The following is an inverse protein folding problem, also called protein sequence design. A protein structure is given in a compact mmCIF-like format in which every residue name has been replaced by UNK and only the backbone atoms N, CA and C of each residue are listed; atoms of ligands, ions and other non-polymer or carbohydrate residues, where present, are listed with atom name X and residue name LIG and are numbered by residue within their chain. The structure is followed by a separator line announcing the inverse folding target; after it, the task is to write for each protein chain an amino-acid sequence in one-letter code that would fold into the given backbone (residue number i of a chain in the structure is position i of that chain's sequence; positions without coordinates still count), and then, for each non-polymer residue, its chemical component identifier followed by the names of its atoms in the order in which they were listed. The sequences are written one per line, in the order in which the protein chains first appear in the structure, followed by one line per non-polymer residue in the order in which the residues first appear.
data_IF_977770147479
#
_entry.id   IF_977770147479
#
_cell.length_a   1.000
_cell.length_b   1.000
_cell.length_c   1.000
_cell.angle_alpha   90.00
_cell.angle_beta   90.00
_cell.angle_gamma   90.00
#
_symmetry.space_group_name_H-M   'P 1'
#
loop_
_entity.id
_entity.type
_entity.pdbx_description
1 polymer ?
#
# COMPACT_ATOMS: atom_id res chain seq x y z
N UNK A 1 -40.59 -9.05 -0.47
CA UNK A 1 -38.99 -9.41 0.09
C UNK A 1 -38.86 -8.80 1.50
N UNK A 2 -38.34 -9.44 2.37
CA UNK A 2 -37.78 -9.21 3.74
C UNK A 2 -36.46 -8.84 4.07
N UNK A 3 -36.03 -8.03 5.04
CA UNK A 3 -34.82 -7.96 4.52
C UNK A 3 -34.21 -8.27 6.35
N UNK A 4 -33.62 -9.08 6.51
CA UNK A 4 -33.36 -9.74 7.96
C UNK A 4 -32.47 -8.97 8.73
N UNK A 5 -32.20 -8.00 9.84
CA UNK A 5 -31.39 -7.33 10.60
C UNK A 5 -31.08 -8.14 11.27
N UNK A 6 -29.65 -8.87 11.84
CA UNK A 6 -29.12 -9.44 12.33
C UNK A 6 -28.65 -8.63 13.67
N UNK A 7 -29.30 -9.26 14.67
CA UNK A 7 -28.98 -8.31 16.05
C UNK A 7 -27.85 -8.93 16.79
N UNK A 8 -26.49 -8.23 16.66
CA UNK A 8 -25.75 -8.31 17.53
C UNK A 8 -25.71 -8.20 18.56
N UNK A 9 -26.18 -9.15 19.83
CA UNK A 9 -26.53 -9.24 21.20
C UNK A 9 -25.25 -8.63 22.37
N UNK A 10 -25.36 -7.58 22.98
CA UNK A 10 -24.13 -6.92 23.75
C UNK A 10 -24.46 -8.09 25.47
N UNK A 11 -23.64 -8.89 25.12
CA UNK A 11 -23.53 -9.38 26.60
C UNK A 11 -22.30 -8.76 27.34
N UNK A 12 -22.82 -8.36 28.44
CA UNK A 12 -22.86 -7.70 29.88
C UNK A 12 -21.86 -8.67 30.64
N UNK A 13 -20.38 -8.20 30.81
CA UNK A 13 -19.42 -9.06 31.61
C UNK A 13 -19.50 -8.45 32.96
N UNK A 14 -20.08 -9.19 34.18
CA UNK A 14 -20.37 -8.45 35.48
C UNK A 14 -18.79 -8.40 35.85
N UNK A 15 -18.27 -7.18 36.86
CA UNK A 15 -17.01 -7.31 37.08
C UNK A 15 -17.20 -8.20 38.36
N UNK A 16 -15.89 -9.39 38.71
CA UNK A 16 -15.73 -10.05 39.92
C UNK A 16 -14.84 -9.20 40.82
N UNK A 17 -14.87 -8.47 42.21
CA UNK A 17 -13.84 -8.40 42.87
C UNK A 17 -13.21 -9.83 43.37
N UNK A 18 -11.89 -9.49 43.41
CA UNK A 18 -10.68 -10.54 43.78
C UNK A 18 -9.78 -9.98 44.33
N UNK A 19 -9.52 -10.11 45.76
CA UNK A 19 -8.62 -9.28 46.55
C UNK A 19 -6.94 -10.09 46.34
N UNK A 20 -5.82 -9.34 45.51
CA UNK A 20 -4.65 -9.76 45.56
C UNK A 20 -3.69 -9.41 46.26
N UNK A 21 -2.62 -10.52 47.10
CA UNK A 21 -2.06 -9.98 47.90
C UNK A 21 -0.73 -9.66 47.00
N UNK A 22 -0.35 -8.47 47.60
CA UNK A 22 1.36 -8.38 47.31
C UNK A 22 2.29 -9.16 47.37
N UNK A 23 2.83 -9.71 46.46
CA UNK A 23 4.33 -10.30 46.17
C UNK A 23 5.36 -9.68 45.44
N UNK A 24 5.90 -9.04 46.19
CA UNK A 24 7.51 -8.50 45.03
C UNK A 24 7.99 -9.47 44.43
N UNK A 25 7.82 -9.68 43.79
CA UNK A 25 8.79 -10.51 42.58
C UNK A 25 9.69 -9.89 41.29
N UNK A 26 10.99 -9.66 41.21
CA UNK A 26 11.59 -9.06 40.80
C UNK A 26 11.25 -8.84 38.79
N UNK A 27 10.97 -7.86 38.46
CA UNK A 27 10.80 -7.54 36.93
C UNK A 27 11.61 -7.92 36.12
N UNK A 28 11.91 -9.37 35.35
CA UNK A 28 12.38 -9.22 34.20
C UNK A 28 12.80 -8.15 33.11
N UNK A 29 13.74 -7.35 33.29
CA UNK A 29 14.20 -6.23 32.17
C UNK A 29 14.22 -7.00 30.48
N UNK A 30 12.82 -7.68 30.17
CA UNK A 30 12.77 -7.94 28.87
C UNK A 30 11.19 -7.42 28.11
N UNK A 31 11.03 -6.06 28.43
CA UNK A 31 10.14 -5.24 28.11
C UNK A 31 10.44 -4.23 26.89
N UNK A 32 12.01 -4.55 26.34
CA UNK A 32 12.40 -3.19 25.33
C UNK A 32 12.86 -3.96 24.25
N UNK A 33 11.69 -4.46 23.40
CA UNK A 33 11.93 -4.64 21.59
C UNK A 33 10.51 -5.21 21.59
N UNK A 34 9.55 -4.21 21.87
CA UNK A 34 8.48 -4.33 21.01
C UNK A 34 8.65 -3.01 19.67
N UNK A 35 9.49 -2.95 19.08
CA UNK A 35 9.71 -2.06 17.50
C UNK A 35 8.41 -3.14 17.32
N UNK A 36 7.55 -2.47 16.91
CA UNK A 36 6.14 -3.27 16.06
C UNK A 36 6.76 -4.01 14.74
N UNK A 37 7.46 -5.01 14.53
CA UNK A 37 7.64 -5.44 12.97
C UNK A 37 6.19 -5.58 12.69
N UNK A 38 5.91 -5.19 11.82
CA UNK A 38 4.54 -5.35 10.83
C UNK A 38 4.53 -6.69 10.07
N UNK A 39 3.46 -7.58 10.32
CA UNK A 39 3.46 -8.83 9.94
C UNK A 39 3.60 -8.69 8.64
N UNK A 40 3.79 -9.77 7.84
CA UNK A 40 4.08 -9.81 6.79
C UNK A 40 2.72 -9.71 6.07
N UNK A 41 1.42 -10.62 6.97
CA UNK A 41 0.25 -10.02 5.88
C UNK A 41 -0.18 -8.32 6.19
N UNK A 42 0.25 -7.77 6.85
CA UNK A 42 0.28 -6.66 7.34
C UNK A 42 0.65 -5.44 6.19
N UNK A 43 2.08 -5.75 6.08
CA UNK A 43 3.07 -5.55 4.77
C UNK A 43 2.44 -5.54 3.54
N UNK A 44 1.70 -6.80 3.28
CA UNK A 44 1.40 -7.13 1.90
C UNK A 44 0.17 -6.53 1.82
N UNK A 45 -0.72 -6.10 2.38
CA UNK A 45 -2.03 -5.53 2.57
C UNK A 45 -1.52 -4.14 2.15
N UNK A 46 -0.61 -3.13 2.66
CA UNK A 46 0.00 -1.65 2.80
C UNK A 46 0.53 -1.61 1.12
N UNK A 47 1.01 -2.61 0.79
CA UNK A 47 1.63 -2.97 -0.42
C UNK A 47 0.67 -2.85 -1.67
N UNK A 48 -0.58 -3.96 -1.49
CA UNK A 48 -2.03 -3.62 -2.29
C UNK A 48 -2.11 -2.23 -2.39
N UNK A 49 -2.84 -1.65 -1.27
CA UNK A 49 -3.31 -0.83 -0.86
C UNK A 49 -2.33 0.65 -1.89
N UNK A 50 -1.16 0.31 -1.66
CA UNK A 50 -0.27 1.26 -2.43
C UNK A 50 -0.05 1.32 -3.75
N UNK A 51 -0.35 0.34 -4.48
CA UNK A 51 -0.68 -0.45 -6.04
C UNK A 51 -1.55 0.04 -6.66
N UNK A 52 -2.81 -0.01 -5.73
CA UNK A 52 -3.94 0.01 -6.06
C UNK A 52 -4.54 2.06 -6.21
N UNK A 53 -3.77 2.74 -5.46
CA UNK A 53 -4.09 4.10 -4.91
C UNK A 53 -2.82 4.44 -6.09
N UNK A 54 -1.44 3.68 -6.14
CA UNK A 54 -0.72 4.30 -7.53
C UNK A 54 -1.39 4.37 -8.70
N UNK A 55 -2.00 3.14 -9.18
CA UNK A 55 -2.66 2.45 -10.96
C UNK A 55 -3.91 3.73 -10.79
N UNK A 56 -4.72 3.99 -9.82
CA UNK A 56 -5.72 5.42 -10.18
C UNK A 56 -4.91 6.64 -10.17
N UNK A 57 -4.25 7.32 -9.22
CA UNK A 57 -3.36 8.12 -10.06
C UNK A 57 -2.87 8.30 -11.09
N UNK A 58 -1.57 7.04 -11.60
CA UNK A 58 -1.09 7.32 -12.94
C UNK A 58 -2.36 7.07 -14.10
N UNK A 59 -3.34 6.59 -13.76
CA UNK A 59 -4.14 6.35 -14.91
C UNK A 59 -5.00 7.66 -14.86
N UNK A 60 -5.26 7.93 -14.01
CA UNK A 60 -6.16 9.45 -14.19
C UNK A 60 -5.78 10.56 -14.67
N UNK A 61 -4.29 10.74 -13.85
CA UNK A 61 -3.24 11.72 -14.79
C UNK A 61 -2.69 11.97 -15.80
N UNK A 62 -2.77 10.67 -16.51
CA UNK A 62 -2.37 10.22 -17.91
C UNK A 62 -3.97 10.73 -18.78
N UNK A 63 -4.72 9.94 -18.33
CA UNK A 63 -5.80 10.13 -19.05
C UNK A 63 -6.56 11.85 -19.09
N UNK A 64 -6.37 12.29 -17.80
CA UNK A 64 -7.30 13.45 -17.74
C UNK A 64 -6.46 14.79 -18.07
N UNK A 65 -5.86 15.23 -16.87
CA UNK A 65 -5.22 16.45 -16.42
C UNK A 65 -3.40 16.48 -17.66
N UNK A 66 -2.85 15.22 -18.25
CA UNK A 66 -1.86 15.64 -19.05
C UNK A 66 -2.48 15.84 -20.19
N UNK A 67 -3.60 14.88 -21.04
CA UNK A 67 -3.70 15.29 -22.05
C UNK A 67 -4.82 16.73 -22.05
N UNK A 68 -5.25 17.02 -20.93
CA UNK A 68 -6.20 18.46 -21.03
C UNK A 68 -4.76 19.47 -21.46
N UNK A 69 -3.66 19.06 -20.18
CA UNK A 69 -2.60 20.48 -20.48
C UNK A 69 -1.93 20.72 -21.98
N UNK A 70 -1.53 19.69 -22.54
CA UNK A 70 -0.75 19.34 -23.39
C UNK A 70 0.30 19.37 -23.52
N UNK A 71 1.19 19.91 -24.50
CA UNK A 71 2.73 20.00 -24.59
C UNK A 71 3.71 19.11 -23.72
N UNK A 72 4.27 19.35 -22.73
CA UNK A 72 5.08 17.96 -22.01
C UNK A 72 4.43 17.32 -21.30
N UNK A 73 3.34 17.32 -20.77
CA UNK A 73 2.37 16.51 -19.98
C UNK A 73 1.56 15.91 -20.89
N UNK A 74 1.67 15.85 -22.30
CA UNK A 74 0.93 14.97 -23.50
C UNK A 74 2.05 14.26 -24.10
N UNK A 75 3.29 14.25 -23.85
CA UNK A 75 4.56 13.89 -24.44
C UNK A 75 4.44 12.04 -24.53
N UNK A 76 4.66 11.61 -25.83
CA UNK A 76 3.77 10.16 -25.70
C UNK A 76 5.03 9.27 -24.85
N UNK A 77 5.82 9.69 -24.84
CA UNK A 77 6.96 8.90 -23.94
C UNK A 77 6.21 9.03 -22.45
N UNK A 78 6.11 10.15 -21.56
CA UNK A 78 5.46 10.47 -20.72
C UNK A 78 4.08 9.77 -20.04
N UNK A 79 3.31 9.95 -21.35
CA UNK A 79 1.98 9.14 -21.32
C UNK A 79 1.79 8.14 -21.72
N UNK A 80 2.95 7.42 -21.76
CA UNK A 80 3.39 5.89 -21.81
C UNK A 80 3.77 5.26 -20.35
N UNK A 81 4.84 5.92 -20.19
CA UNK A 81 5.40 5.89 -19.24
C UNK A 81 4.34 5.62 -17.94
N UNK A 82 3.20 6.51 -17.25
CA UNK A 82 2.46 6.45 -16.81
C UNK A 82 1.28 5.29 -17.45
N UNK A 83 1.23 5.36 -18.09
CA UNK A 83 -0.07 3.87 -18.62
C UNK A 83 0.84 2.59 -18.34
N UNK A 84 2.08 2.42 -18.43
CA UNK A 84 2.71 1.16 -17.68
C UNK A 84 2.62 0.94 -16.31
N UNK A 85 2.82 2.07 -16.14
CA UNK A 85 3.07 2.35 -14.23
C UNK A 85 1.55 2.04 -13.65
N UNK A 86 0.53 2.70 -14.32
CA UNK A 86 -0.85 2.33 -13.76
C UNK A 86 -1.26 0.71 -14.41
N UNK A 87 -0.52 0.10 -15.22
CA UNK A 87 -0.89 -1.13 -15.33
C UNK A 87 -0.23 -2.49 -14.32
N UNK A 88 0.97 -2.11 -14.70
CA UNK A 88 1.90 -2.78 -13.76
C UNK A 88 1.74 -3.00 -12.20
N UNK A 89 0.80 -1.28 -11.49
CA UNK A 89 0.45 -2.04 -10.42
C UNK A 89 -0.77 -2.45 -10.15
N UNK A 90 -1.49 -2.50 -10.81
CA UNK A 90 -2.78 -3.09 -10.58
C UNK A 90 -2.34 -4.70 -10.74
N UNK A 91 -1.67 -5.02 -11.70
CA UNK A 91 -1.02 -6.26 -12.00
C UNK A 91 -0.54 -6.55 -10.62
N UNK A 92 0.59 -6.04 -10.31
CA UNK A 92 1.03 -6.47 -8.89
C UNK A 92 0.44 -6.60 -7.10
N UNK A 93 -0.73 -5.90 -7.51
CA UNK A 93 -1.50 -5.99 -6.73
C UNK A 93 -2.54 -7.16 -6.68
N UNK A 94 -2.86 -7.51 -7.67
CA UNK A 94 -3.84 -9.12 -8.16
C UNK A 94 -3.00 -10.26 -7.56
N UNK A 95 -1.69 -10.06 -8.11
CA UNK A 95 -0.74 -10.84 -7.64
C UNK A 95 -0.40 -11.63 -6.15
N UNK A 96 -0.19 -10.40 -5.50
CA UNK A 96 -0.58 -10.19 -3.85
C UNK A 96 -2.22 -10.62 -3.36
N UNK A 97 -3.09 -10.31 -3.58
CA UNK A 97 -3.82 -10.88 -3.18
C UNK A 97 -4.44 -12.46 -3.31
N UNK A 98 -3.99 -12.50 -4.58
CA UNK A 98 -4.19 -14.11 -4.49
C UNK A 98 -2.76 -14.93 -3.52
N UNK A 99 -1.78 -13.99 -3.35
CA UNK A 99 -0.56 -15.13 -2.56
C UNK A 99 0.11 -15.96 -3.65
N UNK A 100 0.42 -15.05 -4.92
CA UNK A 100 0.94 -15.72 -5.65
C UNK A 100 2.72 -16.01 -5.25
N UNK A 101 3.21 -16.83 -5.70
CA UNK A 101 4.63 -17.66 -5.34
C UNK A 101 5.35 -16.45 -6.18
N UNK A 102 4.83 -15.46 -7.30
CA UNK A 102 5.73 -14.59 -7.92
C UNK A 102 5.17 -13.20 -7.47
N UNK A 103 4.70 -12.78 -6.31
CA UNK A 103 4.37 -11.43 -6.03
C UNK A 103 5.64 -10.83 -5.70
N UNK A 104 7.02 -11.62 -5.23
CA UNK A 104 8.78 -10.79 -4.64
C UNK A 104 8.91 -10.35 -6.47
N UNK A 105 8.60 -11.46 -7.59
CA UNK A 105 9.30 -10.47 -8.80
C UNK A 105 8.16 -9.59 -9.26
N UNK A 106 7.39 -9.44 -9.44
CA UNK A 106 6.35 -8.68 -9.59
C UNK A 106 6.52 -7.34 -8.88
N UNK A 107 6.59 -7.60 -7.55
CA UNK A 107 6.96 -6.30 -7.35
C UNK A 107 8.02 -5.55 -7.27
N UNK A 108 9.23 -6.32 -7.65
CA UNK A 108 10.25 -5.78 -7.96
C UNK A 108 10.37 -5.05 -8.99
N UNK A 109 9.48 -5.75 -10.64
CA UNK A 109 9.28 -4.81 -11.71
C UNK A 109 8.40 -3.56 -11.46
N UNK A 110 7.55 -3.43 -10.56
CA UNK A 110 6.95 -2.67 -10.09
C UNK A 110 7.40 -1.37 -9.81
N UNK A 111 8.44 -2.11 -8.53
CA UNK A 111 9.44 -1.15 -8.23
C UNK A 111 10.03 -0.14 -9.27
N UNK A 112 10.67 -0.58 -9.94
CA UNK A 112 11.33 -0.16 -11.13
C UNK A 112 10.52 0.82 -11.85
N UNK A 113 9.50 0.36 -12.42
CA UNK A 113 8.95 0.84 -13.24
C UNK A 113 7.89 2.48 -12.66
N UNK A 114 7.53 1.72 -11.86
CA UNK A 114 7.12 3.04 -10.75
C UNK A 114 7.94 4.13 -10.62
N UNK A 115 9.48 4.08 -10.31
CA UNK A 115 10.58 4.83 -10.11
C UNK A 115 10.78 5.71 -11.34
N UNK A 116 10.39 5.12 -12.43
CA UNK A 116 10.82 5.49 -13.91
C UNK A 116 9.76 6.62 -13.94
N UNK A 117 8.02 6.06 -13.33
CA UNK A 117 7.07 7.19 -13.91
C UNK A 117 7.62 8.39 -12.80
N UNK A 118 7.78 8.16 -11.77
CA UNK A 118 8.20 9.40 -10.75
C UNK A 118 8.76 9.94 -11.46
N UNK A 119 10.49 9.76 -11.57
CA UNK A 119 11.52 10.60 -12.44
C UNK A 119 10.83 10.96 -13.72
N UNK A 120 9.49 10.61 -14.57
CA UNK A 120 9.21 11.37 -15.62
C UNK A 120 8.60 12.87 -15.17
N UNK A 121 7.37 12.15 -14.05
CA UNK A 121 6.62 13.56 -13.68
C UNK A 121 7.49 14.50 -12.73
N UNK A 122 8.50 14.27 -12.01
CA UNK A 122 9.29 14.98 -11.84
C UNK A 122 9.52 16.36 -11.95
N UNK A 123 9.20 17.66 -11.43
CA UNK A 123 9.75 19.27 -11.84
C UNK A 123 8.43 19.59 -13.14
N UNK A 124 7.05 18.74 -13.20
CA UNK A 124 6.29 18.68 -13.93
C UNK A 124 5.02 19.39 -13.16
N UNK A 125 4.52 20.65 -13.46
CA UNK A 125 3.76 21.38 -12.04
C UNK A 125 2.41 20.99 -12.65
N UNK A 126 1.64 20.48 -11.58
CA UNK A 126 0.21 19.57 -10.91
C UNK A 126 0.69 18.26 -10.97
N UNK A 127 1.92 17.56 -11.03
CA UNK A 127 2.13 16.30 -10.72
C UNK A 127 2.56 15.32 -10.14
N UNK A 128 2.53 16.45 -9.00
CA UNK A 128 3.29 16.35 -7.34
C UNK A 128 2.71 15.35 -6.75
N UNK A 129 1.38 15.30 -6.01
CA UNK A 129 0.67 14.06 -6.09
C UNK A 129 1.29 12.65 -7.01
N UNK A 130 0.78 12.70 -8.02
CA UNK A 130 1.44 11.50 -8.87
C UNK A 130 3.06 11.06 -8.59
N UNK A 131 3.53 11.96 -8.46
CA UNK A 131 5.39 11.72 -7.98
C UNK A 131 5.38 11.26 -7.19
N UNK A 132 4.33 11.44 -5.91
CA UNK A 132 4.34 11.17 -4.43
C UNK A 132 4.03 9.73 -4.39
N UNK A 133 2.84 9.63 -4.69
CA UNK A 133 2.50 8.30 -5.21
C UNK A 133 2.56 7.21 -5.31
N UNK A 134 3.91 7.45 -7.08
CA UNK A 134 4.72 6.72 -7.38
C UNK A 134 5.83 6.41 -6.91
N UNK A 135 6.72 7.28 -5.88
CA UNK A 135 7.40 7.08 -4.59
C UNK A 135 7.34 6.15 -3.36
N UNK A 136 5.80 5.87 -3.26
CA UNK A 136 5.56 5.40 -2.11
C UNK A 136 5.21 3.96 -2.61
N UNK A 137 4.76 3.75 -3.42
CA UNK A 137 4.34 2.51 -4.33
C UNK A 137 6.07 1.50 -4.64
N UNK A 138 6.75 2.92 -5.32
CA UNK A 138 7.99 1.72 -5.50
C UNK A 138 8.85 1.10 -4.33
N UNK A 139 8.82 2.19 -3.50
CA UNK A 139 9.26 1.80 -1.44
C UNK A 139 8.14 0.57 -1.50
N UNK A 140 7.05 0.68 -1.03
CA UNK A 140 6.32 -0.86 -0.95
C UNK A 140 6.65 -1.84 -1.54
N UNK A 141 6.90 -1.87 -2.72
CA UNK A 141 7.25 -2.56 -3.60
C UNK A 141 8.38 -3.45 -3.60
N UNK A 142 9.19 -2.66 -3.47
CA UNK A 142 11.18 -3.12 -3.09
C UNK A 142 11.45 -3.76 -1.87
N UNK A 143 10.24 -3.27 -0.66
CA UNK A 143 10.39 -3.38 0.67
C UNK A 143 9.69 -5.27 0.85
N UNK A 144 8.52 -5.46 0.01
CA UNK A 144 8.12 -6.27 -0.38
C UNK A 144 8.72 -7.62 -0.92
N UNK A 145 9.44 -7.38 -2.32
CA UNK A 145 10.02 -8.34 -2.72
C UNK A 145 11.54 -8.82 -2.44
N UNK A 146 12.02 -8.04 -1.06
CA UNK A 146 13.21 -8.48 -0.03
C UNK A 146 12.71 -10.07 0.62
N UNK A 147 11.04 -9.98 0.72
CA UNK A 147 10.96 -10.51 1.80
C UNK A 147 9.93 -12.28 1.41
N UNK A 148 10.07 -11.88 -0.16
CA UNK A 148 9.97 -13.44 -0.93
C UNK A 148 10.95 -14.22 -1.33
#
# INVERSE_FOLDING_TARGET
MKQGQANFDRRTITAGLGTVMLAAGALPASAASAATSMSMEAMMNACIDDCLKCHVSCLSMATGLCLTKGGVHAAPAHIRIMLDCAQICATTADFMVRASEYHASICLLCAGICEACAKSCAGMPGMEACLAMCQACAKSCSDMAKMG
#
